data_IF_674447674907
#
_entry.id   IF_674447674907
#
_cell.length_a   1.000
_cell.length_b   1.000
_cell.length_c   1.000
_cell.angle_alpha   90.00
_cell.angle_beta   90.00
_cell.angle_gamma   90.00
#
_symmetry.space_group_name_H-M   'P 1'
#
loop_
_entity.id
_entity.type
_entity.pdbx_description
1 polymer ?
#
# COMPACT_ATOMS: atom_id res chain seq x y z
N UNK A 1 -9.10 1.23 6.50
CA UNK A 1 -9.79 2.33 5.89
C UNK A 1 -11.08 2.67 6.32
N UNK A 2 -12.40 1.87 6.07
CA UNK A 2 -13.76 2.06 7.38
C UNK A 2 -13.68 1.87 8.59
N UNK A 3 -12.70 0.91 8.55
CA UNK A 3 -13.17 0.25 10.36
C UNK A 3 -12.03 1.47 11.39
N UNK A 4 -11.57 2.12 11.20
CA UNK A 4 -10.28 2.67 11.45
C UNK A 4 -9.13 1.46 12.36
N UNK A 5 -8.66 0.55 11.35
CA UNK A 5 -8.06 -0.77 12.07
C UNK A 5 -6.35 -0.25 12.48
N UNK A 6 -5.90 -0.55 13.57
CA UNK A 6 -4.72 -0.11 14.20
C UNK A 6 -4.21 -0.92 13.40
N UNK A 7 -4.10 -2.44 13.02
CA UNK A 7 -3.41 -3.49 12.79
C UNK A 7 -2.55 -3.13 11.15
N UNK A 8 -2.85 -1.90 10.11
CA UNK A 8 -2.30 -1.78 9.37
C UNK A 8 -2.06 0.38 9.25
N UNK A 9 -1.85 0.96 8.60
CA UNK A 9 -1.20 1.88 7.67
C UNK A 9 -2.57 2.49 6.71
N UNK A 10 -3.07 1.54 6.35
CA UNK A 10 -4.05 1.79 4.79
C UNK A 10 -5.11 3.24 5.06
N UNK A 11 -5.33 3.39 6.14
CA UNK A 11 -6.23 4.39 6.80
C UNK A 11 -5.70 5.57 6.96
N UNK A 12 -4.55 5.91 7.62
CA UNK A 12 -3.80 6.99 7.77
C UNK A 12 -3.04 7.11 6.42
N UNK A 13 -2.38 6.59 5.47
CA UNK A 13 -2.03 6.80 4.34
C UNK A 13 -3.13 7.18 3.57
N UNK A 14 -4.51 6.67 3.34
CA UNK A 14 -5.80 7.42 2.50
C UNK A 14 -6.08 8.78 2.91
N UNK A 15 -5.89 9.18 4.41
CA UNK A 15 -5.97 10.24 4.89
C UNK A 15 -4.92 11.43 4.75
N UNK A 16 -3.78 11.26 5.01
CA UNK A 16 -2.78 11.60 4.08
C UNK A 16 -2.33 12.08 3.15
N UNK A 17 -2.70 11.12 2.08
CA UNK A 17 -3.10 11.32 0.41
C UNK A 17 -3.67 12.60 0.56
N UNK A 18 -5.32 12.01 1.12
CA UNK A 18 -6.37 13.23 0.62
C UNK A 18 -6.02 14.53 1.14
N UNK A 19 -5.02 14.61 2.43
CA UNK A 19 -4.93 16.05 2.98
C UNK A 19 -3.86 16.06 2.21
N UNK A 20 -2.57 15.72 1.79
CA UNK A 20 -1.53 16.40 0.79
C UNK A 20 -2.10 16.76 -0.64
N UNK A 21 -3.18 15.97 -1.40
CA UNK A 21 -3.82 16.38 -2.55
C UNK A 21 -4.98 17.51 -2.48
N UNK A 22 -5.23 17.62 -1.21
CA UNK A 22 -5.99 19.18 -0.73
C UNK A 22 -5.31 20.28 -0.92
N UNK A 23 -4.19 20.17 0.09
CA UNK A 23 -3.40 21.09 0.05
C UNK A 23 -2.40 21.89 -1.25
N UNK A 24 -2.16 20.73 -1.93
CA UNK A 24 -1.57 20.62 -3.48
C UNK A 24 -2.73 21.62 -4.71
N UNK A 25 -3.99 21.30 -3.94
CA UNK A 25 -5.13 21.99 -5.09
C UNK A 25 -5.73 21.25 -6.41
N UNK A 26 -4.50 20.35 -6.50
CA UNK A 26 -4.88 19.91 -7.53
C UNK A 26 -4.45 18.14 -7.65
N UNK A 27 -5.29 16.72 -7.91
CA UNK A 27 -4.96 15.30 -7.32
C UNK A 27 -5.66 14.41 -7.79
N UNK A 28 -5.33 12.94 -8.01
CA UNK A 28 -6.37 12.22 -8.34
C UNK A 28 -6.16 11.02 -7.09
N UNK A 29 -6.98 10.49 -6.85
CA UNK A 29 -7.30 8.91 -5.62
C UNK A 29 -7.67 7.79 -6.13
N UNK A 30 -6.75 7.02 -7.13
CA UNK A 30 -7.53 5.99 -7.50
C UNK A 30 -7.80 4.53 -6.34
N UNK A 31 -8.75 4.70 -6.07
CA UNK A 31 -9.51 3.29 -5.14
C UNK A 31 -9.77 2.23 -5.71
N UNK A 32 -9.00 1.51 -5.88
CA UNK A 32 -8.18 0.14 -6.53
C UNK A 32 -9.14 -0.77 -5.46
N UNK A 33 -10.31 -1.41 -6.10
CA UNK A 33 -10.91 -2.54 -4.75
C UNK A 33 -10.22 -3.90 -4.81
N UNK A 34 -9.45 -4.01 -4.95
CA UNK A 34 -8.44 -5.45 -4.38
C UNK A 34 -7.75 -5.55 -2.91
N UNK A 35 -8.67 -5.65 -2.40
CA UNK A 35 -8.80 -6.08 -1.03
C UNK A 35 -7.65 -7.07 -0.31
N UNK A 36 -7.02 -7.23 0.71
CA UNK A 36 -6.15 -7.85 1.10
C UNK A 36 -4.61 -8.15 -0.01
N UNK A 37 -4.10 -7.67 -0.59
CA UNK A 37 -3.24 -7.72 -1.84
C UNK A 37 -4.01 -8.48 -3.00
N UNK A 38 -5.26 -8.96 -3.55
CA UNK A 38 -5.85 -9.51 -4.09
C UNK A 38 -6.52 -10.86 -3.49
N UNK A 39 -6.31 -11.09 -2.17
CA UNK A 39 -6.96 -12.61 -1.86
C UNK A 39 -8.11 -11.98 -1.30
N UNK A 40 -8.87 -10.66 -0.80
CA UNK A 40 -9.97 -10.74 -0.24
C UNK A 40 -10.07 -10.28 0.80
N UNK A 41 -11.14 -9.97 1.60
CA UNK A 41 -11.42 -9.54 2.66
C UNK A 41 -11.70 -10.41 3.64
N UNK A 42 -12.31 -11.97 3.17
CA UNK A 42 -12.46 -13.15 3.82
C UNK A 42 -11.20 -13.76 4.14
N UNK A 43 -10.43 -13.86 3.36
CA UNK A 43 -8.97 -14.63 3.37
C UNK A 43 -7.78 -13.37 3.90
N UNK A 44 -7.95 -11.98 3.61
CA UNK A 44 -7.49 -11.39 4.73
C UNK A 44 -7.92 -11.47 6.95
N UNK A 45 -8.87 -11.72 6.77
CA UNK A 45 -9.45 -12.31 8.38
C UNK A 45 -8.02 -13.65 8.48
N UNK A 46 -8.81 -14.65 7.53
CA UNK A 46 -7.83 -16.07 7.78
C UNK A 46 -6.06 -15.41 7.96
N UNK A 47 -5.55 -14.43 6.97
CA UNK A 47 -4.42 -14.44 7.16
C UNK A 47 -4.01 -13.61 8.63
N UNK A 48 -5.22 -12.57 9.07
CA UNK A 48 -4.94 -12.31 10.49
C UNK A 48 -5.04 -13.43 11.29
N UNK A 49 -5.74 -14.19 11.47
CA UNK A 49 -5.77 -15.31 12.50
C UNK A 49 -4.28 -16.00 12.36
N UNK A 50 -4.09 -16.38 10.93
CA UNK A 50 -2.78 -16.49 11.24
C UNK A 50 -1.46 -15.81 11.76
N UNK A 51 -1.81 -14.97 11.35
CA UNK A 51 -0.44 -13.98 12.08
C UNK A 51 -0.65 -13.57 13.63
N UNK A 52 -1.61 -13.60 14.17
CA UNK A 52 -2.32 -13.50 16.00
C UNK A 52 -1.59 -15.25 16.50
N UNK A 53 -1.30 -15.96 15.17
CA UNK A 53 -0.64 -17.02 16.14
C UNK A 53 1.03 -16.58 15.53
N UNK A 54 1.74 -15.81 15.11
CA UNK A 54 2.92 -15.32 14.98
C UNK A 54 3.71 -15.84 13.79
N UNK A 55 2.55 -16.03 13.32
CA UNK A 55 2.93 -15.67 11.10
C UNK A 55 3.16 -14.25 10.96
N UNK A 56 4.24 -13.51 9.70
CA UNK A 56 3.93 -12.44 9.12
C UNK A 56 2.86 -12.60 8.37
N UNK A 57 2.65 -11.29 7.16
CA UNK A 57 1.81 -11.46 6.10
C UNK A 57 2.26 -12.49 5.21
N UNK A 58 3.51 -12.70 4.52
CA UNK A 58 3.91 -13.58 3.66
C UNK A 58 3.71 -15.14 3.74
N UNK A 59 4.19 -14.82 5.15
CA UNK A 59 3.96 -16.70 5.69
C UNK A 59 2.42 -16.79 5.85
N UNK A 60 1.40 -16.15 6.05
CA UNK A 60 0.22 -16.28 6.59
C UNK A 60 -0.34 -16.63 4.91
N UNK A 61 -0.09 -15.43 3.82
CA UNK A 61 -0.58 -15.66 2.41
C UNK A 61 -0.19 -16.99 1.73
N UNK A 62 1.40 -17.63 2.08
CA UNK A 62 1.34 -18.79 1.63
C UNK A 62 1.29 -20.30 2.25
N UNK A 63 0.51 -20.13 3.36
CA UNK A 63 0.08 -20.66 4.16
C UNK A 63 -1.04 -21.26 3.74
N UNK A 64 -2.17 -19.83 3.00
CA UNK A 64 -3.27 -20.22 2.56
C UNK A 64 -3.29 -20.49 1.30
N UNK A 65 -2.36 -21.11 0.75
CA UNK A 65 -1.72 -20.91 -0.59
C UNK A 65 -2.08 -20.01 -1.72
N UNK A 66 -1.53 -18.47 -1.38
CA UNK A 66 -1.80 -17.21 -2.32
C UNK A 66 0.06 -16.71 -2.62
N UNK A 67 -0.52 -16.45 -3.18
CA UNK A 67 1.49 -15.50 -3.54
C UNK A 67 1.53 -13.85 -2.72
N UNK A 68 2.72 -13.43 -2.36
CA UNK A 68 2.59 -12.68 -0.84
C UNK A 68 1.97 -11.17 -1.53
N UNK A 69 1.33 -11.06 -2.93
CA UNK A 69 0.95 -10.11 -3.70
C UNK A 69 0.51 -10.48 -4.74
N UNK A 70 -0.82 -10.30 -5.13
CA UNK A 70 -2.04 -10.32 -6.24
C UNK A 70 -2.20 -9.53 -6.96
N UNK A 71 -1.78 -8.21 -6.62
CA UNK A 71 -2.63 -6.84 -7.03
C UNK A 71 -2.23 -6.67 -8.51
N UNK A 72 -3.01 -6.19 -9.26
CA UNK A 72 -2.43 -5.88 -10.85
C UNK A 72 -2.75 -4.34 -10.76
N UNK A 73 -1.90 -3.57 -10.92
CA UNK A 73 -2.12 -2.00 -11.11
C UNK A 73 -2.65 -1.64 -12.54
N UNK A 74 -2.76 -2.32 -13.57
CA UNK A 74 -2.52 -1.62 -14.75
C UNK A 74 -3.95 -0.98 -15.48
N UNK A 75 -4.95 -1.34 -14.06
CA UNK A 75 -6.21 -1.09 -14.32
C UNK A 75 -6.13 0.33 -14.04
N UNK A 76 -5.26 0.33 -13.05
CA UNK A 76 -5.53 1.77 -11.79
C UNK A 76 -4.54 2.80 -13.18
N UNK A 77 -3.67 2.80 -14.39
CA UNK A 77 -2.65 2.99 -14.81
C UNK A 77 -3.74 3.49 -16.00
N UNK A 78 -4.49 2.53 -16.56
CA UNK A 78 -5.74 2.73 -17.45
C UNK A 78 -6.80 4.08 -17.34
N UNK A 79 -6.82 3.98 -15.94
CA UNK A 79 -7.80 4.90 -15.25
C UNK A 79 -6.91 6.53 -15.21
N UNK A 80 -5.77 6.61 -14.95
CA UNK A 80 -5.23 7.85 -14.98
C UNK A 80 -5.41 8.44 -16.55
N UNK A 81 -4.79 7.17 -17.22
CA UNK A 81 -4.56 7.60 -18.83
C UNK A 81 -6.05 8.38 -19.42
N UNK A 82 -7.01 7.78 -18.71
CA UNK A 82 -8.68 7.69 -19.32
C UNK A 82 -8.77 9.26 -18.89
N UNK A 83 -8.46 10.05 -17.49
CA UNK A 83 -8.68 10.94 -16.86
C UNK A 83 -7.57 11.98 -17.71
N UNK A 84 -6.98 12.01 -18.50
CA UNK A 84 -6.06 13.08 -19.53
C UNK A 84 -4.46 13.35 -18.41
N UNK A 85 -4.12 12.30 -17.50
CA UNK A 85 -3.21 12.11 -16.91
C UNK A 85 -2.29 11.50 -17.53
N UNK A 86 -0.85 12.52 -18.23
CA UNK A 86 0.74 12.27 -18.49
C UNK A 86 1.89 12.53 -17.72
N UNK A 87 2.11 13.72 -16.73
CA UNK A 87 3.39 13.67 -16.36
C UNK A 87 2.05 13.70 -14.58
N UNK A 88 3.20 12.59 -13.89
CA UNK A 88 2.50 12.29 -12.24
C UNK A 88 3.31 12.21 -10.86
N UNK A 89 3.66 12.86 -10.13
CA UNK A 89 4.00 12.42 -9.40
C UNK A 89 3.25 11.89 -8.08
N UNK A 90 4.06 10.94 -8.03
CA UNK A 90 3.38 9.46 -7.36
C UNK A 90 3.40 9.36 -5.99
N UNK A 91 2.50 9.67 -5.29
CA UNK A 91 2.43 9.25 -3.44
C UNK A 91 2.63 7.71 -3.18
N UNK A 92 3.93 7.43 -3.08
CA UNK A 92 4.18 5.39 -2.69
C UNK A 92 5.53 5.51 -2.01
N UNK A 93 5.17 4.31 -1.36
CA UNK A 93 6.37 3.69 -0.48
C UNK A 93 6.96 2.49 -1.37
N UNK A 94 6.01 1.56 -1.78
CA UNK A 94 5.83 0.73 -2.69
C UNK A 94 6.87 0.74 -4.33
N UNK A 95 7.75 0.41 -4.47
CA UNK A 95 8.74 0.49 -5.51
C UNK A 95 7.56 -0.30 -6.67
N UNK A 96 7.39 -1.27 -6.36
CA UNK A 96 6.42 -2.19 -7.47
C UNK A 96 5.22 -1.53 -7.74
N UNK A 97 4.75 -0.13 -7.47
CA UNK A 97 3.87 0.35 -8.29
C UNK A 97 3.98 1.04 -9.36
N UNK A 98 5.60 1.27 -9.62
CA UNK A 98 5.81 2.00 -10.52
C UNK A 98 6.02 1.39 -11.96
N UNK A 99 6.18 -0.30 -12.07
CA UNK A 99 6.35 -1.17 -12.74
C UNK A 99 5.59 -0.93 -14.33
N UNK A 100 5.67 -0.46 -15.08
CA UNK A 100 4.97 -0.42 -16.32
C UNK A 100 4.10 0.96 -16.72
N UNK A 101 4.44 1.57 -15.93
CA UNK A 101 4.07 3.46 -15.72
C UNK A 101 3.85 4.22 -17.19
N UNK A 102 5.05 3.59 -18.01
CA UNK A 102 5.85 4.15 -19.19
C UNK A 102 5.14 3.31 -20.62
N UNK A 103 4.71 2.05 -20.09
CA UNK A 103 4.02 1.37 -21.37
C UNK A 103 2.50 1.61 -21.45
N UNK A 104 2.16 2.39 -20.75
CA UNK A 104 0.77 3.35 -20.52
C UNK A 104 1.07 4.44 -20.70
N UNK A 105 1.98 5.44 -21.15
CA UNK A 105 1.97 6.93 -21.56
C UNK A 105 2.58 7.49 -20.04
N UNK A 106 2.38 6.93 -19.42
CA UNK A 106 2.59 7.85 -17.72
C UNK A 106 3.59 8.43 -17.13
N UNK A 107 4.36 9.41 -17.28
CA UNK A 107 5.95 9.92 -17.16
C UNK A 107 6.01 10.10 -15.72
N UNK A 108 6.45 9.13 -15.33
CA UNK A 108 6.83 9.22 -13.44
C UNK A 108 8.19 10.51 -13.38
N UNK A 109 7.29 11.80 -13.11
CA UNK A 109 8.18 13.40 -12.68
C UNK A 109 8.62 12.76 -11.21
N UNK A 110 8.01 12.57 -10.19
CA UNK A 110 8.42 12.31 -9.06
C UNK A 110 7.89 11.15 -8.31
N UNK A 111 8.70 11.12 -7.20
CA UNK A 111 8.35 9.77 -6.11
C UNK A 111 7.67 10.73 -5.07
N UNK A 112 6.94 10.59 -4.40
CA UNK A 112 6.97 11.20 -2.85
C UNK A 112 6.46 10.33 -1.87
N UNK A 113 7.06 10.37 -1.40
CA UNK A 113 7.06 9.20 -0.11
C UNK A 113 5.98 9.24 0.78
N UNK A 114 5.22 8.68 0.99
CA UNK A 114 3.80 8.40 2.60
C UNK A 114 3.50 7.44 3.33
N UNK A 115 4.59 8.39 4.65
CA UNK A 115 5.06 7.49 5.69
C UNK A 115 3.74 7.99 6.59
N UNK A 116 3.92 7.03 7.64
CA UNK A 116 2.63 7.36 8.64
C UNK A 116 3.30 6.78 9.94
N UNK A 117 3.08 7.43 11.13
CA UNK A 117 3.80 6.92 12.15
C UNK A 117 3.27 5.39 12.77
N UNK A 118 4.15 4.59 13.35
CA UNK A 118 3.81 3.57 13.66
C UNK A 118 3.10 3.57 14.59
N UNK A 119 2.57 2.59 14.81
CA UNK A 119 1.90 2.45 16.48
C UNK A 119 2.32 0.94 16.73
N UNK A 120 1.60 0.48 18.24
CA UNK A 120 2.28 -0.93 19.14
C UNK A 120 1.28 -2.25 17.86
N UNK A 121 0.66 -2.01 17.31
CA UNK A 121 -0.33 -3.36 16.40
C UNK A 121 0.25 -2.89 15.20
N UNK A 122 1.01 -1.95 14.71
CA UNK A 122 0.87 -2.00 12.90
C UNK A 122 2.86 -2.34 12.95
N UNK A 123 3.55 -1.89 14.12
CA UNK A 123 5.20 -2.34 14.11
C UNK A 123 6.04 -3.25 12.93
N UNK A 124 4.93 -4.63 13.35
CA UNK A 124 5.59 -6.38 12.99
C UNK A 124 5.11 -5.86 11.23
N UNK A 125 3.77 -5.05 11.08
CA UNK A 125 3.39 -5.00 9.42
C UNK A 125 4.10 -4.51 8.83
N UNK A 126 4.82 -3.06 9.36
CA UNK A 126 5.98 -2.15 8.79
C UNK A 126 6.53 -2.71 8.24
N UNK A 127 7.41 -3.22 9.49
CA UNK A 127 8.67 -4.00 9.17
C UNK A 127 8.51 -5.27 8.13
N UNK A 128 7.69 -6.01 8.18
CA UNK A 128 7.40 -7.14 7.17
C UNK A 128 7.05 -6.58 6.04
N UNK A 129 6.56 -5.43 5.49
CA UNK A 129 6.57 -4.37 4.33
C UNK A 129 7.72 -3.92 4.05
N UNK A 130 8.90 -3.40 5.06
CA UNK A 130 10.00 -3.29 4.45
C UNK A 130 11.15 -4.08 4.51
N UNK A 131 11.05 -5.32 4.52
CA UNK A 131 12.24 -6.39 4.70
C UNK A 131 11.64 -7.86 4.04
N UNK A 132 10.28 -7.95 3.67
CA UNK A 132 10.29 -9.41 3.17
C UNK A 132 9.50 -8.17 1.32
N UNK A 133 8.78 -7.13 1.68
CA UNK A 133 7.82 -6.54 0.17
C UNK A 133 8.58 -5.57 -0.34
N UNK A 134 9.83 -5.20 0.12
CA UNK A 134 10.69 -4.22 -0.41
C UNK A 134 9.94 -3.06 -0.71
N UNK A 135 9.48 -2.32 0.21
CA UNK A 135 9.08 -1.59 0.74
C UNK A 135 10.03 -0.11 1.48
N UNK A 136 10.53 0.99 0.67
CA UNK A 136 11.36 1.86 0.96
C UNK A 136 10.59 2.39 2.03
N UNK A 137 10.59 2.17 3.52
CA UNK A 137 10.21 2.68 4.17
C UNK A 137 11.21 2.88 5.41
N UNK A 138 11.43 3.89 6.53
CA UNK A 138 12.64 3.93 7.26
C UNK A 138 12.42 3.32 8.57
N UNK A 139 13.44 2.42 8.81
CA UNK A 139 13.24 1.87 9.90
C UNK A 139 13.06 2.46 11.55
N UNK A 140 12.10 2.02 11.83
CA UNK A 140 11.37 2.10 12.86
C UNK A 140 11.92 1.00 14.08
N UNK A 141 12.53 1.94 15.62
CA UNK A 141 12.65 0.83 16.54
C UNK A 141 11.85 0.99 17.77
N UNK A 142 12.18 -0.44 18.33
CA UNK A 142 10.87 -0.86 19.33
C UNK A 142 11.06 0.22 20.37
N UNK A 143 11.11 1.59 21.13
CA UNK A 143 11.14 2.07 21.58
C UNK A 143 10.59 3.98 21.31
N UNK A 144 10.40 4.14 20.19
CA UNK A 144 10.17 5.01 19.03
C UNK A 144 8.41 5.46 19.46
N UNK A 145 7.47 4.86 19.97
CA UNK A 145 6.57 5.29 20.62
C UNK A 145 5.92 6.36 21.18
#
# INVERSE_FOLDING_TARGET
DVFGSLRCDCGEQLETAMSMIAKEGKGVIVYMRQEGRGIGLHNKLRAYALQDQGMDTVEANHALGFAADRRDYGIGMQILVDLGVSDIRILTNNPSKRAGLEGYGLNLVERVPIEVKPNAHNLRYLETKRTKLGHQLQPHQEGSL
#
